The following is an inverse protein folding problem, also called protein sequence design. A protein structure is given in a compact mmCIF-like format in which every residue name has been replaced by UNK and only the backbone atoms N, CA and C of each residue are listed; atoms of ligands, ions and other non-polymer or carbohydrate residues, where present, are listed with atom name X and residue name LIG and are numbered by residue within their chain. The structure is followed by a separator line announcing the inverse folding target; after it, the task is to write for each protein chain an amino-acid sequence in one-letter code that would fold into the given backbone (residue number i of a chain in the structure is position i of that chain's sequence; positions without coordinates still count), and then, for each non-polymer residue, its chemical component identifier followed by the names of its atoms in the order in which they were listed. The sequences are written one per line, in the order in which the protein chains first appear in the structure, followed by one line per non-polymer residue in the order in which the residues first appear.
data_IF_228044756721
#
_entry.id   IF_228044756721
#
_cell.length_a   1.000
_cell.length_b   1.000
_cell.length_c   1.000
_cell.angle_alpha   90.00
_cell.angle_beta   90.00
_cell.angle_gamma   90.00
#
_symmetry.space_group_name_H-M   'P 1'
#
loop_
_entity.id
_entity.type
_entity.pdbx_description
1 polymer ?
#
# COMPACT_ATOMS: atom_id res chain seq x y z
N UNK A 1 6.80 -9.22 33.00
CA UNK A 1 5.25 -9.05 31.81
C UNK A 1 4.26 -9.81 32.59
N UNK A 2 3.52 -9.60 32.86
CA UNK A 2 2.48 -10.38 33.36
C UNK A 2 1.08 -10.91 32.62
N UNK A 3 0.87 -11.96 32.16
CA UNK A 3 -0.45 -12.38 31.07
C UNK A 3 -1.14 -13.13 31.73
N UNK A 4 -2.19 -12.87 31.24
CA UNK A 4 -3.63 -13.68 32.01
C UNK A 4 -4.00 -14.62 31.60
N UNK A 5 -4.44 -15.85 32.11
CA UNK A 5 -5.10 -17.06 31.29
C UNK A 5 -6.25 -16.91 30.95
N UNK A 6 -6.94 -15.55 30.44
CA UNK A 6 -8.31 -15.10 30.03
C UNK A 6 -8.40 -15.52 28.49
N UNK A 7 -7.15 -15.05 27.67
CA UNK A 7 -7.02 -14.83 26.67
C UNK A 7 -5.32 -16.02 26.42
N UNK A 8 -4.78 -16.02 24.66
CA UNK A 8 -3.86 -16.42 24.61
C UNK A 8 -2.56 -15.33 24.89
N UNK A 9 -1.26 -16.05 24.84
CA UNK A 9 -0.45 -14.91 25.25
C UNK A 9 -0.38 -14.55 24.26
N UNK A 10 0.18 -14.90 22.76
CA UNK A 10 0.35 -14.43 21.76
C UNK A 10 -0.32 -12.83 21.80
N UNK A 11 -1.70 -13.10 21.57
CA UNK A 11 -2.47 -11.56 21.83
C UNK A 11 -2.33 -11.13 22.57
N UNK A 12 -2.03 -11.03 24.39
CA UNK A 12 -1.93 -10.35 24.83
C UNK A 12 -0.48 -9.75 24.91
N UNK A 13 0.22 -9.72 24.25
CA UNK A 13 1.75 -9.58 24.00
C UNK A 13 1.54 -8.11 22.99
N UNK A 14 1.18 -8.69 21.76
CA UNK A 14 0.88 -7.81 20.40
C UNK A 14 -0.02 -6.79 21.24
N UNK A 15 -1.10 -6.99 21.87
CA UNK A 15 -1.81 -5.63 22.98
C UNK A 15 -1.06 -4.72 23.72
N UNK A 16 -0.05 -5.25 24.11
CA UNK A 16 0.88 -4.07 24.49
C UNK A 16 1.85 -4.18 23.77
N UNK A 17 2.16 -3.89 22.86
CA UNK A 17 3.09 -3.73 22.02
C UNK A 17 4.37 -4.72 21.71
N UNK A 18 4.46 -5.91 21.99
CA UNK A 18 5.67 -6.85 21.82
C UNK A 18 4.73 -8.33 21.08
N UNK A 19 6.13 -8.50 19.79
CA UNK A 19 5.44 -9.77 18.92
C UNK A 19 6.67 -11.23 19.99
N UNK A 20 5.72 -11.90 19.62
CA UNK A 20 6.49 -13.00 20.35
C UNK A 20 7.21 -13.75 19.22
N UNK A 21 7.96 -14.33 19.41
CA UNK A 21 9.17 -14.83 18.79
C UNK A 21 9.02 -16.46 18.30
N UNK A 22 8.19 -16.98 18.99
CA UNK A 22 7.27 -18.25 18.80
C UNK A 22 5.77 -18.53 18.91
N UNK A 23 4.96 -19.08 18.18
CA UNK A 23 3.19 -19.05 18.55
C UNK A 23 2.98 -20.09 19.37
N UNK A 24 3.46 -20.70 19.80
CA UNK A 24 3.83 -21.87 20.77
C UNK A 24 4.32 -22.19 21.91
N UNK A 25 5.46 -20.86 21.79
CA UNK A 25 6.08 -21.23 23.49
C UNK A 25 6.97 -20.05 23.23
N UNK A 26 5.96 -18.71 23.61
CA UNK A 26 7.07 -17.07 23.97
C UNK A 26 7.81 -17.12 24.53
N UNK A 27 9.27 -18.13 24.21
CA UNK A 27 10.45 -17.66 25.27
C UNK A 27 11.23 -15.91 25.17
N UNK A 28 10.64 -15.32 24.90
CA UNK A 28 11.16 -14.20 24.39
C UNK A 28 9.99 -13.45 23.02
N UNK A 29 9.96 -11.86 23.65
CA UNK A 29 8.92 -11.10 22.98
C UNK A 29 9.71 -9.91 22.60
N UNK A 30 9.51 -9.54 21.32
CA UNK A 30 10.61 -8.37 20.65
C UNK A 30 9.57 -7.34 20.77
N UNK A 31 9.71 -5.80 21.09
CA UNK A 31 8.95 -4.89 21.20
C UNK A 31 8.65 -4.52 19.23
N UNK A 32 7.49 -4.30 19.14
CA UNK A 32 6.82 -3.74 17.96
C UNK A 32 7.81 -2.78 17.04
N UNK A 33 8.05 -1.67 17.89
CA UNK A 33 8.87 -0.79 17.08
C UNK A 33 10.74 -1.04 16.81
N UNK A 34 11.06 -1.93 17.35
CA UNK A 34 12.24 -2.47 17.12
C UNK A 34 12.14 -3.18 15.94
N UNK A 35 10.60 -4.51 15.79
CA UNK A 35 10.63 -4.97 14.30
C UNK A 35 10.47 -4.12 13.22
N UNK A 36 9.55 -2.82 13.72
CA UNK A 36 9.26 -1.85 12.42
C UNK A 36 10.62 -1.19 12.18
N UNK A 37 11.60 -0.87 13.17
CA UNK A 37 12.83 -0.08 13.03
C UNK A 37 13.99 -0.97 12.40
N UNK A 38 13.86 -2.35 11.81
CA UNK A 38 14.90 -3.40 11.36
C UNK A 38 14.18 -3.38 10.11
N UNK A 39 12.42 -3.67 10.10
CA UNK A 39 12.00 -4.10 8.65
C UNK A 39 12.39 -2.32 7.87
N UNK A 40 12.39 -1.41 8.50
CA UNK A 40 12.72 0.32 7.50
C UNK A 40 14.58 -0.01 7.29
N UNK A 41 15.33 -0.44 8.67
CA UNK A 41 16.49 -0.68 8.20
C UNK A 41 17.13 -1.33 6.74
N UNK A 42 16.44 -2.29 6.78
CA UNK A 42 16.57 -3.90 6.08
C UNK A 42 15.90 -3.13 4.20
N UNK A 43 15.02 -2.34 4.39
CA UNK A 43 14.96 -1.62 2.83
C UNK A 43 15.57 -0.75 2.82
N UNK A 44 16.70 0.02 3.52
CA UNK A 44 17.47 1.09 3.04
C UNK A 44 19.12 0.19 2.93
N UNK A 45 19.10 -0.58 3.76
CA UNK A 45 20.30 -0.95 3.65
C UNK A 45 20.14 -3.07 3.08
N UNK A 46 21.36 -3.57 2.68
CA UNK A 46 21.45 -4.64 2.48
C UNK A 46 21.15 -5.37 3.94
N UNK A 47 19.87 -6.43 3.77
CA UNK A 47 19.57 -7.30 4.95
C UNK A 47 20.99 -7.89 5.89
N UNK A 48 21.59 -7.26 6.83
CA UNK A 48 22.41 -7.69 7.75
C UNK A 48 22.45 -8.40 8.56
N UNK A 49 21.38 -9.50 8.45
CA UNK A 49 20.73 -10.07 9.96
C UNK A 49 21.56 -10.46 10.81
N UNK A 50 22.59 -10.90 10.33
CA UNK A 50 23.30 -11.62 11.48
C UNK A 50 24.05 -10.67 11.69
N UNK A 51 25.00 -9.02 11.35
CA UNK A 51 25.46 -8.38 12.08
C UNK A 51 24.83 -7.56 12.65
N UNK A 52 23.07 -7.38 12.68
CA UNK A 52 22.65 -6.64 13.58
C UNK A 52 22.12 -7.40 15.05
N UNK A 53 21.84 -8.85 14.97
CA UNK A 53 21.65 -9.60 15.76
C UNK A 53 22.94 -9.64 16.53
N UNK A 54 23.95 -9.86 16.11
CA UNK A 54 25.24 -10.07 16.83
C UNK A 54 25.77 -8.63 17.98
N UNK A 55 25.19 -7.57 16.92
CA UNK A 55 25.19 -6.36 17.52
C UNK A 55 24.46 -6.42 19.12
N UNK A 56 22.98 -6.40 18.84
CA UNK A 56 22.02 -7.03 19.68
C UNK A 56 22.60 -8.02 20.86
N UNK A 57 22.57 -8.75 20.50
CA UNK A 57 23.63 -10.22 21.40
C UNK A 57 24.94 -9.74 22.85
N UNK A 58 25.61 -8.67 21.72
CA UNK A 58 27.16 -8.43 22.58
C UNK A 58 26.44 -7.19 23.60
N UNK A 59 25.63 -6.29 23.24
CA UNK A 59 24.95 -5.01 24.02
C UNK A 59 24.61 -5.74 25.02
N UNK A 60 23.20 -6.85 24.95
CA UNK A 60 22.42 -7.28 25.82
C UNK A 60 23.60 -8.14 26.76
N UNK A 61 24.59 -8.76 26.37
CA UNK A 61 25.60 -9.61 27.21
C UNK A 61 26.60 -8.78 28.13
N UNK A 62 26.45 -7.14 27.75
CA UNK A 62 27.50 -6.20 28.19
C UNK A 62 26.87 -5.87 29.52
N UNK A 63 25.20 -6.20 29.00
CA UNK A 63 24.57 -5.59 30.00
C UNK A 63 23.81 -6.61 31.42
N UNK A 64 24.43 -7.75 31.21
CA UNK A 64 24.42 -8.43 32.16
C UNK A 64 23.59 -9.95 32.04
N UNK A 65 22.70 -9.43 30.50
CA UNK A 65 21.73 -10.69 29.37
C UNK A 65 22.93 -11.81 28.97
N UNK A 66 22.52 -12.95 29.20
CA UNK A 66 23.13 -13.88 28.65
C UNK A 66 22.09 -15.24 28.24
N UNK A 67 22.19 -15.64 26.68
CA UNK A 67 21.91 -16.23 25.91
C UNK A 67 22.56 -17.74 25.76
N UNK A 68 21.42 -18.92 26.11
CA UNK A 68 21.94 -20.19 26.19
C UNK A 68 22.78 -20.82 24.99
N UNK A 69 22.47 -20.10 23.42
CA UNK A 69 23.14 -20.22 22.83
C UNK A 69 23.72 -19.21 21.89
N UNK A 70 24.64 -19.26 21.07
CA UNK A 70 25.24 -17.78 20.85
C UNK A 70 24.16 -17.45 19.65
N UNK A 71 23.57 -18.20 18.76
CA UNK A 71 22.42 -18.12 17.88
C UNK A 71 21.16 -17.99 18.18
N UNK A 72 21.00 -17.95 19.51
CA UNK A 72 19.20 -18.09 19.87
C UNK A 72 18.53 -16.90 19.38
N UNK A 73 19.36 -16.18 19.87
CA UNK A 73 18.49 -14.51 19.60
C UNK A 73 18.67 -14.16 18.51
N UNK A 74 19.30 -14.76 17.20
CA UNK A 74 19.31 -14.41 15.89
C UNK A 74 17.95 -15.60 15.28
N UNK A 75 18.62 -16.83 15.59
CA UNK A 75 17.18 -17.29 15.14
C UNK A 75 15.71 -16.95 16.10
N UNK A 76 15.42 -16.48 16.82
CA UNK A 76 14.02 -16.23 17.62
C UNK A 76 13.57 -14.56 16.85
N UNK A 77 14.63 -14.03 16.59
CA UNK A 77 14.71 -13.05 16.08
C UNK A 77 14.23 -13.36 14.53
N UNK A 78 15.00 -13.79 13.77
CA UNK A 78 14.44 -14.11 12.51
C UNK A 78 12.99 -14.69 12.15
N UNK A 79 12.69 -15.77 13.15
CA UNK A 79 11.15 -15.97 13.51
C UNK A 79 10.31 -14.63 13.61
N UNK A 80 10.51 -14.24 14.39
CA UNK A 80 9.86 -13.03 14.90
C UNK A 80 9.58 -12.11 13.39
N UNK A 81 10.21 -11.75 12.98
CA UNK A 81 10.59 -10.85 11.67
C UNK A 81 9.73 -11.50 10.28
N UNK A 82 10.23 -12.32 10.39
CA UNK A 82 9.81 -13.03 9.32
C UNK A 82 7.74 -13.52 9.36
N UNK A 83 7.45 -13.63 10.78
CA UNK A 83 5.99 -13.39 11.45
C UNK A 83 5.46 -12.12 11.07
N UNK A 84 6.09 -11.14 11.39
CA UNK A 84 5.96 -9.68 11.22
C UNK A 84 5.71 -9.45 9.90
N UNK A 85 6.77 -9.83 8.83
CA UNK A 85 6.33 -9.64 7.50
C UNK A 85 4.69 -10.15 6.51
N UNK A 86 4.86 -11.45 7.56
CA UNK A 86 3.63 -11.86 6.89
C UNK A 86 2.10 -11.31 7.55
N UNK A 87 2.35 -11.04 8.80
CA UNK A 87 0.97 -10.20 8.90
C UNK A 87 1.18 -8.99 8.35
N UNK A 88 1.97 -8.17 8.25
CA UNK A 88 1.99 -7.06 7.73
C UNK A 88 1.40 -7.15 6.02
N UNK A 89 2.31 -7.99 5.11
CA UNK A 89 1.15 -8.39 3.61
C UNK A 89 0.15 -8.66 4.40
N UNK A 90 -0.33 -9.20 4.90
CA UNK A 90 -1.97 -9.87 5.56
C UNK A 90 -2.81 -8.50 5.86
N UNK A 91 -2.74 -7.93 6.29
CA UNK A 91 -2.73 -6.45 7.07
C UNK A 91 -2.91 -5.51 5.81
N UNK A 92 -1.87 -5.77 4.66
CA UNK A 92 -1.81 -4.60 3.38
C UNK A 92 -2.89 -5.47 2.31
N UNK A 93 -3.20 -6.58 2.54
CA UNK A 93 -3.72 -7.17 1.40
C UNK A 93 -5.31 -6.86 1.86
N UNK A 94 -5.72 -6.97 3.14
CA UNK A 94 -6.78 -6.64 3.89
C UNK A 94 -7.14 -5.24 3.46
N UNK A 95 -6.07 -4.27 3.85
CA UNK A 95 -6.75 -2.72 3.58
C UNK A 95 -7.22 -2.72 1.87
N UNK A 96 -6.01 -3.22 1.09
CA UNK A 96 -6.45 -3.17 -0.52
C UNK A 96 -7.57 -3.59 -0.75
N UNK A 97 -8.36 -4.87 -0.23
CA UNK A 97 -9.55 -5.28 -0.39
C UNK A 97 -10.67 -4.05 -0.11
N UNK A 98 -10.45 -3.57 1.13
CA UNK A 98 -11.52 -2.66 1.53
C UNK A 98 -11.80 -1.34 0.64
N UNK A 99 -10.34 -0.96 0.21
CA UNK A 99 -10.20 -0.01 -0.71
C UNK A 99 -10.66 -0.06 -1.90
N UNK A 100 -10.32 -1.24 -2.38
CA UNK A 100 -10.98 -2.08 -3.99
C UNK A 100 -12.43 -2.00 -3.84
N UNK A 101 -12.46 -2.59 -2.77
CA UNK A 101 -14.73 -2.39 -2.79
C UNK A 101 -15.05 -1.35 -2.66
N UNK A 102 -14.37 -0.20 -1.75
CA UNK A 102 -15.33 1.53 -1.41
C UNK A 102 -14.65 1.87 -3.27
N UNK A 103 -13.87 1.61 -3.75
CA UNK A 103 -13.71 2.13 -5.82
C UNK A 103 -15.03 1.55 -6.10
N UNK A 104 -14.71 0.57 -6.16
CA UNK A 104 -16.28 -0.26 -6.94
C UNK A 104 -17.66 0.44 -6.59
N UNK A 105 -17.74 0.74 -5.14
CA UNK A 105 -18.73 1.33 -4.96
C UNK A 105 -19.13 2.77 -5.71
N UNK A 106 -18.07 3.49 -5.36
CA UNK A 106 -17.98 4.99 -5.68
C UNK A 106 -18.25 4.88 -7.36
N UNK A 107 -17.64 3.71 -8.10
CA UNK A 107 -18.09 3.87 -9.90
C UNK A 107 -19.20 3.11 -9.94
N UNK A 108 -19.90 2.79 -9.38
CA UNK A 108 -20.91 1.77 -9.57
C UNK A 108 -21.89 3.18 -9.44
N UNK A 109 -21.80 3.76 -8.60
CA UNK A 109 -22.60 5.05 -8.02
C UNK A 109 -22.56 5.58 -9.20
N UNK A 110 -21.48 6.43 -9.93
CA UNK A 110 -21.09 7.04 -10.83
C UNK A 110 -21.94 6.96 -12.06
N UNK A 111 -22.04 5.80 -12.71
CA UNK A 111 -22.21 4.92 -13.92
C UNK A 111 -23.91 5.43 -13.50
N UNK A 112 -24.86 5.02 -12.06
CA UNK A 112 -26.21 4.61 -11.83
C UNK A 112 -26.72 6.16 -12.49
N UNK A 113 -25.81 7.03 -12.11
CA UNK A 113 -26.13 9.04 -12.17
C UNK A 113 -25.96 9.18 -14.01
N UNK A 114 -25.05 8.41 -14.56
CA UNK A 114 -24.85 8.58 -15.80
C UNK A 114 -26.61 7.95 -16.42
N UNK A 115 -26.97 6.75 -16.38
CA UNK A 115 -28.10 5.98 -16.59
C UNK A 115 -29.45 6.96 -16.42
N UNK A 116 -29.21 7.82 -15.38
CA UNK A 116 -30.47 8.44 -15.24
C UNK A 116 -30.86 9.54 -15.96
N UNK A 117 -29.88 9.90 -16.83
CA UNK A 117 -29.73 10.98 -17.44
C UNK A 117 -29.66 10.86 -18.99
N UNK A 118 -30.95 10.46 -19.64
CA UNK A 118 -30.60 10.19 -20.68
C UNK A 118 -30.16 11.72 -21.81
N UNK A 119 -29.06 12.01 -21.97
CA UNK A 119 -28.74 12.99 -22.94
C UNK A 119 -29.65 12.98 -24.39
N UNK A 120 -30.66 13.75 -24.24
CA UNK A 120 -31.76 13.67 -25.23
C UNK A 120 -30.88 14.11 -26.20
N UNK A 121 -30.56 13.28 -27.17
CA UNK A 121 -29.46 13.28 -28.78
C UNK A 121 -30.45 14.55 -29.55
N UNK A 122 -30.64 15.23 -29.41
CA UNK A 122 -31.45 16.36 -29.98
C UNK A 122 -31.14 17.93 -29.57
N UNK A 123 -29.65 18.56 -29.65
CA UNK A 123 -28.90 19.70 -30.10
C UNK A 123 -27.52 19.38 -30.80
N UNK A 124 -27.27 19.08 -31.85
CA UNK A 124 -26.57 19.87 -32.37
C UNK A 124 -26.64 19.29 -34.10
N UNK A 125 -27.76 19.83 -34.42
CA UNK A 125 -28.19 20.11 -35.67
C UNK A 125 -28.00 21.56 -36.44
N UNK A 126 -26.87 22.54 -35.24
CA UNK A 126 -26.98 23.31 -36.24
C UNK A 126 -25.21 23.68 -36.27
N UNK A 127 -24.65 22.68 -35.92
CA UNK A 127 -22.86 22.49 -36.61
C UNK A 127 -22.95 22.58 -38.14
N UNK A 128 -23.99 21.50 -38.61
CA UNK A 128 -24.30 21.06 -40.05
C UNK A 128 -24.78 22.10 -40.80
N UNK A 129 -25.30 23.08 -40.81
CA UNK A 129 -25.91 24.51 -41.16
C UNK A 129 -25.19 25.56 -40.92
N UNK A 130 -23.96 25.69 -40.28
CA UNK A 130 -22.69 26.62 -40.55
C UNK A 130 -22.11 26.15 -41.11
N UNK A 131 -22.04 24.97 -41.60
CA UNK A 131 -20.49 24.34 -42.42
C UNK A 131 -20.84 24.50 -44.25
N UNK A 132 -22.50 24.69 -44.30
CA UNK A 132 -22.70 24.43 -45.98
C UNK A 132 -22.77 26.18 -46.30
N UNK A 133 -23.08 27.41 -45.46
CA UNK A 133 -22.54 28.67 -45.58
C UNK A 133 -21.64 29.09 -45.45
N UNK A 134 -20.83 28.51 -45.18
CA UNK A 134 -19.16 28.81 -45.10
C UNK A 134 -18.48 28.94 -46.60
N UNK A 135 -19.30 27.47 -47.12
CA UNK A 135 -18.21 26.75 -48.43
C UNK A 135 -19.38 27.84 -49.91
N UNK A 136 -20.35 28.20 -49.53
CA UNK A 136 -21.30 29.11 -50.65
C UNK A 136 -20.16 30.23 -50.41
N UNK A 137 -19.68 30.86 -49.93
CA UNK A 137 -18.88 32.73 -49.45
C UNK A 137 -17.35 32.12 -50.04
N UNK A 138 -16.84 30.75 -50.65
CA UNK A 138 -15.38 30.86 -50.67
C UNK A 138 -15.49 30.76 -52.70
N UNK A 139 -16.31 30.29 -52.76
CA UNK A 139 -16.32 29.97 -54.81
C UNK A 139 -16.80 31.44 -55.33
N UNK A 140 -17.16 32.42 -54.89
CA UNK A 140 -17.43 33.96 -55.04
C UNK A 140 -16.17 34.40 -55.24
N UNK A 141 -14.87 34.25 -54.99
CA UNK A 141 -13.51 35.77 -54.42
C UNK A 141 -12.51 34.88 -55.22
N UNK A 142 -12.84 33.64 -56.31
CA UNK A 142 -11.31 33.12 -57.06
C UNK A 142 -12.10 33.97 -58.30
N UNK A 143 -11.91 34.97 -58.85
CA UNK A 143 -11.41 35.71 -60.10
C UNK A 143 -10.46 36.83 -59.59
N UNK A 144 -9.44 36.94 -60.01
CA UNK A 144 -8.92 38.27 -60.19
C UNK A 144 -8.85 38.10 -61.86
N UNK A 145 -9.21 39.59 -62.42
CA UNK A 145 -9.47 39.66 -63.25
C UNK A 145 -8.07 40.72 -63.73
N UNK A 146 -7.45 40.59 -64.38
CA UNK A 146 -6.04 41.18 -65.28
C UNK A 146 -6.53 41.47 -66.51
N UNK A 147 -6.40 42.57 -66.56
CA UNK A 147 -6.26 43.54 -67.58
C UNK A 147 -5.31 43.41 -69.04
N UNK A 148 -5.75 43.89 -70.36
CA UNK A 148 -4.75 43.98 -71.05
C UNK A 148 -3.71 45.12 -71.16
N UNK A 149 -2.39 44.84 -72.18
CA UNK A 149 -1.80 45.57 -73.02
C UNK A 149 -2.36 46.01 -73.69
#
# INVERSE_FOLDING_TARGET
ITVCTCHPAPQQLVQMGYFPCSPVYPMLAVSLEMLELVSTLFVLAVPNERAWATTITKYLKNHGHEFATRDALQCQFSSALSQYQVLMQLVDGEMGKIIDDAREKTTAMFRALDDEMPVHGQEYANVQMLAGHIQIACDDISHPSTPPP
#
